data_IF_735373929765
#
_entry.id   IF_735373929765
#
_cell.length_a   1.000
_cell.length_b   1.000
_cell.length_c   1.000
_cell.angle_alpha   90.00
_cell.angle_beta   90.00
_cell.angle_gamma   90.00
#
_symmetry.space_group_name_H-M   'P 1'
#
loop_
_entity.id
_entity.type
_entity.pdbx_description
1 polymer ?
#
# COMPACT_ATOMS: atom_id res chain seq x y z
N UNK A 1 70.17 -6.27 37.89
CA UNK A 1 69.99 -6.87 36.76
C UNK A 1 68.76 -7.42 36.73
N UNK A 2 67.43 -6.79 36.37
CA UNK A 2 66.95 -5.99 35.06
C UNK A 2 66.99 -7.52 33.94
N UNK A 3 65.82 -8.06 34.28
CA UNK A 3 65.35 -8.37 32.64
C UNK A 3 64.06 -9.63 32.94
N UNK A 4 62.81 -9.17 33.37
CA UNK A 4 61.48 -10.02 32.95
C UNK A 4 60.23 -9.47 33.58
N UNK A 5 60.21 -8.10 32.77
CA UNK A 5 59.38 -7.33 32.06
C UNK A 5 58.84 -7.76 30.66
N UNK A 6 57.63 -7.76 29.81
CA UNK A 6 57.07 -8.02 28.77
C UNK A 6 56.62 -9.76 28.35
N UNK A 7 55.89 -10.38 29.20
CA UNK A 7 55.00 -11.74 28.51
C UNK A 7 53.92 -11.81 29.16
N UNK A 8 52.89 -10.89 29.46
CA UNK A 8 51.27 -10.72 30.15
C UNK A 8 50.19 -9.84 29.63
N UNK A 9 50.32 -9.94 28.52
CA UNK A 9 49.39 -8.45 27.60
C UNK A 9 49.12 -9.26 25.89
N UNK A 10 49.23 -10.45 25.60
CA UNK A 10 48.78 -10.95 24.88
C UNK A 10 47.97 -12.18 24.58
N UNK A 11 47.19 -12.91 25.67
CA UNK A 11 46.52 -14.16 25.54
C UNK A 11 45.42 -13.74 26.27
N UNK A 12 45.22 -12.19 26.86
CA UNK A 12 43.43 -11.88 27.08
C UNK A 12 43.09 -11.76 26.43
N UNK A 13 43.29 -10.95 24.92
CA UNK A 13 42.58 -10.43 24.11
C UNK A 13 42.04 -11.33 23.31
N UNK A 14 42.20 -12.65 22.98
CA UNK A 14 42.18 -13.27 21.88
C UNK A 14 40.95 -14.22 22.40
N UNK A 15 39.81 -13.69 23.66
CA UNK A 15 38.80 -14.61 23.72
C UNK A 15 37.65 -13.96 23.84
N UNK A 16 37.58 -12.60 23.38
CA UNK A 16 36.34 -11.68 22.74
C UNK A 16 36.31 -11.48 21.89
N UNK A 17 36.44 -12.02 20.61
CA UNK A 17 36.34 -11.76 19.32
C UNK A 17 35.34 -12.76 18.68
N UNK A 18 35.32 -14.14 19.58
CA UNK A 18 34.02 -15.32 19.31
C UNK A 18 32.67 -15.36 20.24
N UNK A 19 31.90 -13.98 20.77
CA UNK A 19 30.86 -14.08 20.38
C UNK A 19 30.24 -13.32 19.07
N UNK A 20 30.32 -13.82 18.12
CA UNK A 20 29.35 -14.29 17.11
C UNK A 20 27.67 -13.03 17.30
N UNK A 21 28.33 -12.14 16.36
CA UNK A 21 27.50 -11.49 15.35
C UNK A 21 26.54 -12.43 15.50
N UNK A 22 25.02 -12.44 16.60
CA UNK A 22 24.13 -12.38 15.95
C UNK A 22 23.74 -11.13 15.65
N UNK A 23 24.22 -10.95 13.98
CA UNK A 23 23.29 -10.26 12.76
C UNK A 23 22.13 -11.01 13.52
N UNK A 24 20.74 -10.25 13.42
CA UNK A 24 19.69 -10.15 13.43
C UNK A 24 19.24 -9.76 12.07
N UNK A 25 19.98 -10.76 10.80
CA UNK A 25 19.14 -10.73 9.54
C UNK A 25 17.23 -10.85 10.25
N UNK A 26 16.54 -9.72 10.15
CA UNK A 26 15.23 -9.81 10.66
C UNK A 26 15.13 -9.89 8.73
N UNK A 27 14.78 -11.39 8.46
CA UNK A 27 14.30 -11.83 7.12
C UNK A 27 12.91 -11.71 7.94
N UNK A 28 12.10 -10.33 7.83
CA UNK A 28 10.97 -10.49 8.10
C UNK A 28 10.03 -10.88 7.36
N UNK A 29 10.08 -12.04 6.89
CA UNK A 29 9.11 -12.93 6.36
C UNK A 29 7.60 -12.55 6.29
N UNK A 30 7.22 -11.17 5.64
CA UNK A 30 5.87 -10.58 5.93
C UNK A 30 4.90 -12.07 5.61
N UNK A 31 4.03 -12.67 6.83
CA UNK A 31 3.02 -13.22 6.52
C UNK A 31 2.00 -12.56 5.95
N UNK A 32 1.61 -13.43 4.86
CA UNK A 32 0.35 -12.32 4.56
C UNK A 32 -0.61 -12.99 5.36
N UNK A 33 -1.77 -11.86 5.61
CA UNK A 33 -2.51 -12.01 6.44
C UNK A 33 -3.88 -12.13 5.55
N UNK A 34 -4.98 -13.10 6.12
CA UNK A 34 -5.70 -13.14 5.23
C UNK A 34 -7.12 -13.10 5.88
N UNK A 35 -7.91 -11.81 5.45
CA UNK A 35 -9.02 -11.62 6.13
C UNK A 35 -10.23 -11.46 5.14
N UNK A 36 -11.18 -12.39 5.58
CA UNK A 36 -12.73 -12.40 5.08
C UNK A 36 -13.23 -11.81 3.96
N UNK A 37 -13.17 -10.26 4.08
CA UNK A 37 -13.29 -8.91 3.43
C UNK A 37 -11.72 -8.92 2.42
N UNK A 38 -11.38 -9.34 2.26
CA UNK A 38 -9.86 -8.39 1.33
C UNK A 38 -10.72 -9.22 -0.07
N UNK A 39 -10.35 -8.66 -1.11
CA UNK A 39 -10.32 -8.72 -2.14
C UNK A 39 -11.81 -8.75 -2.75
N UNK A 40 -12.75 -8.61 -1.83
CA UNK A 40 -14.21 -8.22 -1.94
C UNK A 40 -14.64 -6.94 -2.19
N UNK A 41 -15.94 -6.57 -3.17
CA UNK A 41 -15.97 -5.56 -3.49
C UNK A 41 -16.51 -4.81 -2.59
N UNK A 42 -16.64 -3.17 -2.31
CA UNK A 42 -16.76 -2.14 -1.62
C UNK A 42 -18.40 -2.60 -1.19
N UNK A 43 -19.25 -3.19 -2.06
CA UNK A 43 -20.92 -2.97 -2.24
C UNK A 43 -20.70 -4.71 -1.49
N UNK A 44 -20.08 -5.60 -1.05
CA UNK A 44 -20.23 -6.80 -0.29
C UNK A 44 -21.07 -6.78 0.74
N UNK A 45 -21.76 -6.95 1.14
CA UNK A 45 -22.12 -7.22 2.45
C UNK A 45 -22.50 -5.40 2.90
N UNK A 46 -22.68 -4.58 2.07
CA UNK A 46 -23.24 -3.32 2.24
C UNK A 46 -22.38 -2.25 2.92
N UNK A 47 -20.64 -2.43 3.19
CA UNK A 47 -19.87 -2.15 3.29
C UNK A 47 -18.99 -0.76 3.02
N UNK A 48 -20.12 -0.43 1.54
CA UNK A 48 -19.94 0.94 1.15
C UNK A 48 -20.93 2.26 1.84
N UNK A 49 -21.94 1.44 2.43
CA UNK A 49 -23.08 2.36 3.25
C UNK A 49 -22.65 3.33 4.59
N UNK A 50 -21.17 2.61 4.96
CA UNK A 50 -20.85 3.57 6.09
C UNK A 50 -19.53 3.60 5.68
N UNK A 51 -19.06 4.07 4.50
CA UNK A 51 -17.91 4.84 3.85
C UNK A 51 -17.81 5.89 4.20
N UNK A 52 -16.62 6.26 4.66
CA UNK A 52 -16.06 7.90 4.54
C UNK A 52 -14.70 7.86 3.70
N UNK A 53 -14.25 9.37 3.22
CA UNK A 53 -12.95 9.42 2.71
C UNK A 53 -12.33 10.33 3.57
N UNK A 54 -11.18 8.97 3.64
CA UNK A 54 -9.70 9.67 4.87
C UNK A 54 -9.24 10.48 4.09
N UNK A 55 -8.64 10.31 2.85
CA UNK A 55 -8.25 11.30 1.79
C UNK A 55 -8.46 11.10 0.62
N UNK A 56 -8.57 12.07 0.26
CA UNK A 56 -8.49 12.93 -1.55
C UNK A 56 -7.44 13.36 -2.08
N UNK A 57 -6.92 13.07 -3.18
CA UNK A 57 -5.40 13.59 -3.68
C UNK A 57 -5.89 13.99 -4.84
N UNK A 58 -6.26 14.96 -5.42
CA UNK A 58 -5.88 15.60 -6.96
C UNK A 58 -4.64 14.83 -7.45
N UNK A 59 -4.89 14.13 -8.64
CA UNK A 59 -3.63 13.86 -10.03
C UNK A 59 -3.32 14.68 -10.62
N UNK A 60 -4.45 15.52 -11.10
CA UNK A 60 -4.44 16.53 -12.35
C UNK A 60 -5.42 17.66 -12.24
N UNK A 61 -6.00 18.38 -12.99
CA UNK A 61 -6.90 19.19 -12.91
C UNK A 61 -8.39 18.77 -12.94
N UNK A 62 -8.26 17.46 -13.51
CA UNK A 62 -9.37 16.68 -13.78
C UNK A 62 -9.74 15.03 -13.34
N UNK A 63 -9.08 14.91 -12.22
CA UNK A 63 -8.49 13.38 -12.03
C UNK A 63 -8.10 13.44 -10.30
N UNK A 64 -9.13 12.87 -9.43
CA UNK A 64 -8.20 12.75 -8.12
C UNK A 64 -8.38 11.35 -7.74
N UNK A 65 -8.21 11.24 -6.61
CA UNK A 65 -8.29 9.80 -5.80
C UNK A 65 -8.69 9.96 -4.47
N UNK A 66 -9.22 8.74 -4.09
CA UNK A 66 -10.06 8.62 -2.54
C UNK A 66 -9.24 7.48 -1.77
N UNK A 67 -9.02 7.79 -0.51
CA UNK A 67 -8.76 6.51 0.50
C UNK A 67 -10.55 6.93 0.50
N UNK A 68 -11.00 5.64 0.77
CA UNK A 68 -12.32 5.18 1.52
C UNK A 68 -12.08 4.23 2.58
N UNK A 69 -13.23 4.04 3.56
CA UNK A 69 -13.00 3.43 4.81
C UNK A 69 -14.18 2.99 5.17
N UNK A 70 -14.35 1.68 5.06
CA UNK A 70 -15.97 1.11 5.60
C UNK A 70 -15.94 0.81 7.01
N UNK A 71 -16.34 1.95 8.29
CA UNK A 71 -16.61 1.99 9.63
C UNK A 71 -16.84 0.91 10.09
N UNK A 72 -17.79 -0.24 9.41
CA UNK A 72 -18.71 -1.37 9.85
C UNK A 72 -17.82 -2.69 9.67
N UNK A 73 -17.57 -2.83 8.02
CA UNK A 73 -16.48 -3.58 7.50
C UNK A 73 -14.92 -3.57 8.05
N UNK A 74 -14.75 -2.92 8.37
CA UNK A 74 -13.41 -1.99 9.14
C UNK A 74 -12.48 -2.69 7.84
N UNK A 75 -12.60 -2.11 6.49
CA UNK A 75 -12.35 -2.30 5.37
C UNK A 75 -11.96 -0.78 4.46
N UNK A 76 -10.59 -0.82 3.67
CA UNK A 76 -9.98 0.18 2.66
C UNK A 76 -10.07 -0.13 1.68
N UNK A 77 -10.32 0.80 0.59
CA UNK A 77 -10.31 0.79 -0.88
C UNK A 77 -10.05 2.13 -1.65
N UNK A 78 -9.42 1.90 -2.44
CA UNK A 78 -8.98 3.04 -3.51
C UNK A 78 -10.30 3.57 -4.31
N UNK A 79 -10.63 4.72 -4.42
CA UNK A 79 -11.27 4.87 -5.49
C UNK A 79 -10.94 6.21 -6.27
N UNK A 80 -10.84 5.98 -7.74
CA UNK A 80 -10.33 7.63 -9.09
C UNK A 80 -11.38 7.64 -9.81
N UNK A 81 -11.76 9.35 -9.55
CA UNK A 81 -12.87 9.92 -10.19
C UNK A 81 -12.30 11.21 -11.07
N UNK A 82 -12.78 10.49 -12.27
CA UNK A 82 -12.45 11.85 -13.41
C UNK A 82 -13.68 12.49 -13.55
N UNK A 83 -13.15 13.80 -13.69
CA UNK A 83 -14.43 15.03 -13.44
C UNK A 83 -15.43 15.25 -14.24
N UNK A 84 -15.17 14.44 -15.65
CA UNK A 84 -15.52 14.20 -16.95
C UNK A 84 -15.87 12.86 -17.30
N UNK A 85 -16.89 12.20 -18.31
CA UNK A 85 -16.61 11.19 -19.25
C UNK A 85 -15.12 10.97 -19.46
N UNK A 86 -14.60 9.88 -19.12
CA UNK A 86 -13.62 9.35 -19.94
C UNK A 86 -13.29 9.21 -21.58
N UNK A 87 -12.63 10.09 -22.44
CA UNK A 87 -12.45 10.15 -23.81
C UNK A 87 -11.72 9.42 -24.54
N UNK A 88 -11.17 7.93 -23.47
CA UNK A 88 -10.06 6.68 -24.05
C UNK A 88 -10.42 5.80 -23.06
N UNK A 89 -10.22 4.52 -23.47
CA UNK A 89 -9.83 3.28 -22.61
C UNK A 89 -8.91 3.27 -21.96
N UNK A 90 -9.19 2.74 -20.64
CA UNK A 90 -7.73 2.50 -19.26
C UNK A 90 -7.38 4.21 -19.30
N UNK A 91 -8.47 4.97 -19.17
CA UNK A 91 -7.97 6.23 -18.83
C UNK A 91 -6.99 6.59 -17.37
N UNK A 92 -8.55 6.06 -16.65
CA UNK A 92 -7.68 6.02 -15.02
C UNK A 92 -7.88 4.63 -14.25
N UNK A 93 -7.16 4.33 -13.69
CA UNK A 93 -6.71 3.51 -12.53
C UNK A 93 -6.44 3.85 -10.97
N UNK A 94 -6.95 2.91 -10.33
CA UNK A 94 -6.00 3.34 -8.42
C UNK A 94 -5.68 1.90 -8.31
N UNK A 95 -5.06 2.04 -6.98
CA UNK A 95 -4.26 0.75 -6.64
C UNK A 95 -4.29 1.47 -5.15
N UNK A 96 -5.24 0.50 -4.23
CA UNK A 96 -5.07 0.04 -2.66
C UNK A 96 -3.63 -0.79 -2.84
N UNK A 97 -3.39 -0.63 -1.21
CA UNK A 97 -2.05 -1.23 -0.83
C UNK A 97 -2.54 -1.26 0.66
N UNK A 98 -1.80 -2.46 2.00
CA UNK A 98 -2.18 -2.73 2.70
C UNK A 98 -0.22 -2.82 3.39
N UNK A 99 0.20 -1.64 4.32
CA UNK A 99 1.53 -2.08 4.62
C UNK A 99 2.12 -3.12 5.45
N UNK A 100 0.81 -3.70 6.18
CA UNK A 100 1.36 -4.86 7.06
C UNK A 100 2.09 -6.14 6.29
N UNK A 101 1.32 -6.41 5.60
CA UNK A 101 1.37 -7.66 4.42
C UNK A 101 1.69 -7.38 2.52
N UNK A 102 2.11 -6.39 2.31
CA UNK A 102 1.75 -5.92 1.33
C UNK A 102 0.95 -6.24 0.42
N UNK A 103 -0.27 -6.78 0.85
CA UNK A 103 -1.87 -6.85 0.02
C UNK A 103 -2.15 -5.71 -0.66
N UNK A 104 -2.20 -5.96 -1.78
CA UNK A 104 -2.45 -5.17 -3.16
C UNK A 104 -3.76 -5.19 -3.85
N UNK A 105 -4.48 -4.56 -4.59
CA UNK A 105 -5.36 -4.80 -5.57
C UNK A 105 -5.48 -3.70 -6.74
N UNK A 106 -5.35 -3.64 -7.77
CA UNK A 106 -6.21 -2.10 -8.77
C UNK A 106 -7.77 -2.45 -9.21
N UNK A 107 -7.96 -1.70 -9.85
CA UNK A 107 -9.61 -1.37 -10.17
C UNK A 107 -9.71 -2.04 -11.09
N UNK A 108 -9.04 -3.54 -11.71
CA UNK A 108 -9.32 -4.75 -12.73
C UNK A 108 -9.34 -5.70 -11.76
N UNK A 109 -8.76 -5.62 -10.84
CA UNK A 109 -8.88 -6.96 -9.81
C UNK A 109 -10.00 -7.32 -9.71
N UNK A 110 -10.25 -8.83 -9.28
CA UNK A 110 -11.48 -9.30 -8.98
C UNK A 110 -11.98 -8.53 -7.67
N UNK A 111 -13.17 -8.53 -7.87
CA UNK A 111 -13.87 -7.96 -6.55
C UNK A 111 -14.08 -5.76 -7.31
N UNK A 112 -13.45 -6.00 -7.62
CA UNK A 112 -13.09 -4.29 -8.47
C UNK A 112 -14.04 -4.13 -9.88
N UNK A 113 -14.41 -2.97 -9.96
CA UNK A 113 -15.10 -2.45 -11.26
C UNK A 113 -14.90 -1.93 -12.90
N UNK A 114 -13.43 -2.88 -12.51
CA UNK A 114 -12.49 -2.32 -13.94
C UNK A 114 -12.12 -1.44 -13.70
N UNK A 115 -10.97 -0.66 -14.51
CA UNK A 115 -10.27 1.09 -14.83
C UNK A 115 -11.58 1.82 -15.73
N UNK A 116 -11.50 3.15 -15.49
CA UNK A 116 -12.01 3.95 -16.01
C UNK A 116 -11.84 4.19 -17.48
N UNK A 117 -13.04 3.42 -18.55
CA UNK A 117 -12.86 3.27 -19.82
C UNK A 117 -13.47 4.07 -20.49
N UNK A 118 -13.70 4.14 -21.78
CA UNK A 118 -14.43 5.60 -22.53
C UNK A 118 -16.03 5.67 -21.97
N UNK A 119 -16.36 6.93 -20.90
CA UNK A 119 -17.60 6.80 -21.12
C UNK A 119 -17.93 6.69 -19.42
N UNK A 120 -17.22 6.40 -18.98
CA UNK A 120 -17.20 6.04 -17.76
C UNK A 120 -16.71 7.28 -16.57
N UNK A 121 -16.74 7.33 -15.63
CA UNK A 121 -16.00 8.96 -14.16
C UNK A 121 -15.14 8.39 -13.61
N UNK A 122 -15.49 7.05 -12.87
CA UNK A 122 -14.78 6.56 -11.94
C UNK A 122 -14.68 4.89 -11.78
N UNK A 123 -13.76 4.33 -11.05
CA UNK A 123 -13.26 3.28 -10.84
C UNK A 123 -12.59 3.29 -9.03
N UNK A 124 -13.34 1.70 -8.61
CA UNK A 124 -12.92 1.57 -7.17
C UNK A 124 -12.13 0.45 -7.49
N UNK A 125 -10.93 -0.02 -6.26
CA UNK A 125 -10.39 -1.27 -5.99
C UNK A 125 -11.47 -1.87 -5.20
N UNK A 126 -11.27 -3.56 -5.17
CA UNK A 126 -11.29 -4.29 -3.62
C UNK A 126 -10.93 -3.88 -2.33
N UNK A 127 -11.63 -4.26 -1.59
CA UNK A 127 -10.92 -3.60 -0.74
C UNK A 127 -9.81 -4.55 0.57
N UNK A 128 -9.45 -3.94 0.91
CA UNK A 128 -8.18 -4.34 2.13
C UNK A 128 -8.97 -4.38 3.91
N UNK A 129 -8.99 -5.50 4.69
CA UNK A 129 -9.08 -5.04 6.14
C UNK A 129 -8.17 -4.25 6.13
N UNK A 130 -8.50 -3.13 7.31
CA UNK A 130 -7.51 -1.84 7.56
C UNK A 130 -8.06 -1.61 9.02
N UNK A 131 -7.95 -2.23 9.96
CA UNK A 131 -8.21 -2.33 11.21
C UNK A 131 -7.27 -1.54 12.20
N UNK A 132 -7.19 -0.45 12.99
CA UNK A 132 -6.53 -0.17 13.59
C UNK A 132 -5.42 -0.38 14.56
N UNK A 133 -4.08 -0.18 14.48
CA UNK A 133 -3.92 1.00 13.51
C UNK A 133 -3.41 0.93 12.12
N UNK A 134 -4.68 2.25 11.17
CA UNK A 134 -4.96 1.57 10.01
C UNK A 134 -3.93 1.83 9.29
N UNK A 135 -3.39 1.31 8.11
CA UNK A 135 -2.00 0.76 7.10
C UNK A 135 -2.60 0.84 5.72
N UNK A 136 -3.08 1.36 5.62
CA UNK A 136 -3.86 1.58 3.65
C UNK A 136 -3.49 2.77 3.18
N UNK A 137 -3.27 2.61 2.03
CA UNK A 137 -2.78 4.21 0.72
C UNK A 137 -3.40 3.44 0.13
N UNK A 138 -4.35 4.64 -0.99
CA UNK A 138 -4.90 4.65 -2.11
C UNK A 138 -3.88 5.23 -2.87
N UNK A 139 -3.97 4.88 -4.01
CA UNK A 139 -2.60 5.66 -5.11
C UNK A 139 -3.60 5.29 -6.15
N UNK A 140 -3.70 6.81 -6.94
CA UNK A 140 -4.39 7.10 -8.70
C UNK A 140 -3.55 7.60 -9.62
N UNK A 141 -3.99 6.98 -10.69
CA UNK A 141 -3.44 7.27 -12.23
C UNK A 141 -4.10 7.60 -13.15
N UNK A 142 -3.99 8.45 -13.69
CA UNK A 142 -4.48 9.08 -14.98
C UNK A 142 -3.49 9.44 -15.81
N UNK A 143 -3.96 8.88 -17.06
CA UNK A 143 -3.43 8.42 -18.40
C UNK A 143 -3.13 10.40 -19.39
N UNK A 144 -1.82 10.35 -19.46
CA UNK A 144 -1.74 12.08 -20.24
C UNK A 144 -1.86 11.25 -21.69
N UNK A 145 -2.71 12.36 -22.83
CA UNK A 145 -3.10 12.16 -23.82
C UNK A 145 -1.57 11.87 -24.72
N UNK A 146 -1.85 11.01 -25.87
CA UNK A 146 -0.77 10.81 -26.79
C UNK A 146 0.67 10.19 -26.05
N UNK A 147 0.51 9.85 -24.85
CA UNK A 147 1.59 8.99 -24.08
C UNK A 147 1.36 7.82 -23.35
N UNK A 148 2.41 7.11 -23.47
CA UNK A 148 2.34 5.66 -22.60
C UNK A 148 2.36 6.29 -20.75
N UNK A 149 2.89 7.17 -20.44
CA UNK A 149 2.79 7.71 -19.60
C UNK A 149 1.36 8.21 -18.65
N UNK A 150 1.56 8.22 -16.85
CA UNK A 150 0.86 9.07 -16.28
C UNK A 150 0.88 9.61 -15.21
N UNK A 151 -0.15 10.78 -14.88
CA UNK A 151 0.25 11.84 -13.71
C UNK A 151 -0.36 10.46 -12.56
N UNK A 152 0.40 10.83 -11.49
CA UNK A 152 0.20 9.34 -10.37
C UNK A 152 0.61 10.74 -9.00
N UNK A 153 -0.40 10.11 -8.30
CA UNK A 153 -0.61 10.45 -6.76
C UNK A 153 -0.98 9.86 -5.93
N UNK A 154 -0.40 9.71 -4.39
CA UNK A 154 -0.91 8.57 -3.25
C UNK A 154 -1.31 9.55 -2.02
N UNK A 155 -2.34 8.98 -0.93
CA UNK A 155 -2.80 9.38 -0.40
C UNK A 155 -1.31 9.21 1.00
N UNK A 156 -1.45 9.62 2.67
CA UNK A 156 -0.58 9.31 3.66
C UNK A 156 -1.00 7.83 3.38
N UNK A 157 0.04 6.85 4.04
CA UNK A 157 -0.19 6.03 5.02
C UNK A 157 -1.40 6.10 6.18
N UNK A 158 -2.75 5.76 6.21
CA UNK A 158 -3.30 6.01 7.51
C UNK A 158 -2.78 4.57 8.62
#
# INVERSE_FOLDING_TARGET
>A
MKLIKKVSACLCLALLVVTSVFSTTNNDKAFAEDHSYDGKSPYYNSCDQSAVTKEKKWIDSNSYVELKFSTTCKTAWAKVTVTRLAVYNNEADARIIRKTDGKAYTCGSAGGNGVVNKGQTSCYTPMVYDLDPRKAQAQGKHAIPNSDAYNYTETIWY
#
